data_IF_356002162267
#
_entry.id   IF_356002162267
#
_cell.length_a   1.000
_cell.length_b   1.000
_cell.length_c   1.000
_cell.angle_alpha   90.00
_cell.angle_beta   90.00
_cell.angle_gamma   90.00
#
_symmetry.space_group_name_H-M   'P 1'
#
loop_
_entity.id
_entity.type
_entity.pdbx_description
1 polymer ?
#
# COMPACT_ATOMS: atom_id res chain seq x y z
N UNK A 1 0.44 -19.90 8.50
CA UNK A 1 0.08 -19.10 7.43
C UNK A 1 0.63 -17.88 7.11
N UNK A 2 0.68 -17.70 5.87
CA UNK A 2 1.47 -16.33 5.48
C UNK A 2 0.69 -15.31 6.13
N UNK A 3 1.40 -14.05 6.71
CA UNK A 3 0.72 -12.72 6.92
C UNK A 3 0.80 -12.38 5.48
N UNK A 4 -0.38 -11.42 5.72
CA UNK A 4 -0.56 -10.06 4.26
C UNK A 4 0.03 -9.18 4.88
N UNK A 5 1.27 -8.15 4.38
CA UNK A 5 1.79 -6.92 4.50
C UNK A 5 1.90 -6.41 3.48
N UNK A 6 1.41 -5.62 3.76
CA UNK A 6 0.73 -4.08 2.97
C UNK A 6 2.03 -3.27 2.74
N UNK A 7 2.63 -3.63 1.93
CA UNK A 7 4.19 -2.49 1.74
C UNK A 7 3.84 -1.15 0.82
N UNK A 8 3.46 -0.47 1.48
CA UNK A 8 3.02 1.33 1.23
C UNK A 8 4.24 1.84 0.40
N UNK A 9 4.19 2.76 -0.64
CA UNK A 9 5.49 3.23 -1.40
C UNK A 9 4.62 4.40 -2.00
N UNK A 10 5.60 5.86 -2.46
CA UNK A 10 5.22 6.73 -3.35
C UNK A 10 4.88 8.12 -2.76
N UNK A 11 3.66 8.68 -2.87
CA UNK A 11 3.62 9.52 -1.73
C UNK A 11 3.56 11.22 -2.42
N UNK A 12 2.73 12.13 -2.23
CA UNK A 12 2.96 13.19 -2.12
C UNK A 12 4.63 14.11 -1.53
N UNK A 13 5.63 13.30 -2.05
CA UNK A 13 6.51 13.92 -1.86
C UNK A 13 7.71 14.31 -3.14
N UNK A 14 8.39 14.87 -2.60
CA UNK A 14 9.80 15.49 -3.56
C UNK A 14 10.70 13.55 -3.87
N UNK A 15 10.53 13.28 -2.92
CA UNK A 15 11.08 11.82 -2.78
C UNK A 15 10.37 10.89 -3.20
N UNK A 16 9.25 11.24 -3.64
CA UNK A 16 8.25 10.13 -4.69
C UNK A 16 9.05 8.59 -4.93
N UNK A 17 10.13 9.35 -5.90
CA UNK A 17 10.62 8.28 -6.74
C UNK A 17 11.55 7.31 -6.14
N UNK A 18 11.98 7.47 -5.04
CA UNK A 18 12.81 6.88 -3.74
C UNK A 18 11.67 6.54 -3.42
N UNK A 19 10.96 6.52 -2.91
CA UNK A 19 9.96 5.90 -2.25
C UNK A 19 9.36 4.33 -3.13
N UNK A 20 9.35 4.63 -4.18
CA UNK A 20 8.43 3.87 -5.25
C UNK A 20 9.77 2.49 -4.84
N UNK A 21 10.92 2.82 -5.54
CA UNK A 21 12.64 1.94 -5.53
C UNK A 21 12.11 1.25 -4.25
N UNK A 22 12.32 1.65 -3.26
CA UNK A 22 12.58 1.06 -1.93
C UNK A 22 11.28 0.09 -1.82
N UNK A 23 9.85 0.33 -2.19
CA UNK A 23 8.86 -0.48 -1.92
C UNK A 23 8.77 -1.45 -2.76
N UNK A 24 9.35 -1.43 -3.37
CA UNK A 24 9.23 -2.60 -4.90
C UNK A 24 10.14 -3.97 -4.93
N UNK A 25 11.63 -2.44 -3.90
CA UNK A 25 12.40 -3.94 -4.06
C UNK A 25 11.98 -4.45 -2.75
N UNK A 26 11.59 -4.09 -1.58
CA UNK A 26 10.81 -5.05 -0.69
C UNK A 26 10.15 -6.09 -1.19
N UNK A 27 8.69 -5.64 -2.10
CA UNK A 27 7.81 -6.55 -2.76
C UNK A 27 8.33 -7.60 -3.09
N UNK A 28 9.41 -7.50 -4.21
CA UNK A 28 10.27 -8.44 -4.86
C UNK A 28 11.25 -9.56 -3.74
N UNK A 29 11.74 -8.77 -2.79
CA UNK A 29 12.71 -9.69 -2.09
C UNK A 29 11.84 -10.18 -0.47
N UNK A 30 10.86 -9.61 -0.47
CA UNK A 30 10.45 -10.47 0.84
C UNK A 30 10.07 -12.17 0.91
N UNK A 31 10.42 -12.46 1.70
CA UNK A 31 10.22 -13.80 2.00
C UNK A 31 9.03 -14.22 2.18
N UNK A 32 8.43 -14.94 0.30
CA UNK A 32 7.33 -15.51 0.69
C UNK A 32 6.46 -16.67 1.11
N UNK A 33 7.47 -16.85 1.80
CA UNK A 33 7.10 -18.10 2.58
C UNK A 33 6.73 -18.13 4.28
N UNK A 34 7.01 -16.51 4.37
CA UNK A 34 6.33 -16.41 5.63
C UNK A 34 5.24 -14.90 5.23
N UNK A 35 5.38 -14.03 4.38
CA UNK A 35 4.65 -13.04 4.26
C UNK A 35 3.76 -13.20 2.45
N UNK A 36 2.64 -12.51 2.66
CA UNK A 36 1.90 -12.30 1.44
C UNK A 36 2.05 -10.84 1.22
N UNK A 37 3.11 -10.30 -0.07
CA UNK A 37 2.95 -8.97 -0.30
C UNK A 37 1.16 -8.62 -0.45
N UNK A 38 1.59 -7.62 -0.59
CA UNK A 38 0.25 -6.41 -0.92
C UNK A 38 0.47 -5.25 -1.43
N UNK A 39 1.19 -4.97 -2.49
CA UNK A 39 1.73 -3.34 -2.77
C UNK A 39 0.82 -2.47 -2.50
N UNK A 40 1.02 -1.41 -1.92
CA UNK A 40 0.16 0.38 -1.60
C UNK A 40 1.14 0.88 -2.55
N UNK A 41 0.60 1.59 -3.76
CA UNK A 41 1.33 2.26 -4.17
C UNK A 41 0.23 3.87 -4.15
N UNK A 42 1.22 4.80 -3.79
CA UNK A 42 0.42 6.02 -3.68
C UNK A 42 0.88 7.43 -4.38
N UNK A 43 0.04 7.76 -5.72
CA UNK A 43 0.33 8.66 -6.58
C UNK A 43 0.98 10.10 -6.15
N UNK A 44 1.35 10.64 -7.12
CA UNK A 44 1.62 11.85 -6.59
C UNK A 44 0.49 12.96 -6.59
N UNK A 45 -0.82 12.71 -6.87
CA UNK A 45 -1.73 13.16 -6.48
C UNK A 45 -2.57 12.62 -5.19
N UNK A 46 -1.56 11.39 -3.98
CA UNK A 46 -2.58 10.80 -2.94
C UNK A 46 -3.20 9.94 -3.36
N UNK A 47 -3.51 9.35 -4.56
CA UNK A 47 -4.59 8.10 -4.64
C UNK A 47 -3.50 7.01 -4.42
N UNK A 48 -4.39 6.21 -3.74
CA UNK A 48 -4.18 4.58 -3.31
C UNK A 48 -4.31 3.70 -4.20
N UNK A 49 -3.46 2.73 -4.96
CA UNK A 49 -3.38 1.85 -5.37
C UNK A 49 -3.02 0.17 -5.19
N UNK A 50 -3.88 -0.74 -5.75
CA UNK A 50 -3.10 -1.87 -5.56
C UNK A 50 -3.25 -2.64 -6.79
N UNK A 51 -2.75 -3.08 -7.59
CA UNK A 51 -2.91 -4.10 -8.56
C UNK A 51 -1.41 -5.29 -8.33
N UNK A 52 -1.76 -6.46 -9.35
CA UNK A 52 -0.71 -7.54 -9.70
C UNK A 52 0.38 -6.79 -10.52
N UNK A 53 0.41 -5.88 -11.01
CA UNK A 53 1.31 -5.17 -11.97
C UNK A 53 2.43 -4.63 -11.04
N UNK A 54 2.07 -4.13 -10.28
CA UNK A 54 3.04 -3.77 -8.59
C UNK A 54 4.02 -4.81 -8.18
N UNK A 55 3.62 -5.76 -8.73
CA UNK A 55 4.49 -6.93 -8.02
C UNK A 55 5.69 -7.13 -8.79
N UNK A 56 6.16 -6.27 -9.54
CA UNK A 56 7.08 -6.83 -10.46
C UNK A 56 7.48 -5.14 -11.27
N UNK A 57 9.09 -4.66 -10.24
CA UNK A 57 9.63 -3.30 -10.70
C UNK A 57 9.81 -2.90 -11.92
N UNK A 58 9.86 -4.27 -13.38
CA UNK A 58 9.98 -3.91 -14.28
C UNK A 58 8.57 -3.22 -15.18
N UNK A 59 7.50 -3.90 -14.73
CA UNK A 59 5.84 -3.22 -14.81
C UNK A 59 6.04 -1.85 -14.52
N UNK A 60 6.39 -1.00 -13.60
CA UNK A 60 6.55 0.00 -13.40
C UNK A 60 6.87 0.87 -13.98
N UNK A 61 8.71 0.50 -14.57
CA UNK A 61 9.35 1.27 -15.36
C UNK A 61 9.07 1.43 -16.71
N UNK A 62 7.99 0.34 -17.22
CA UNK A 62 8.01 -0.01 -18.33
C UNK A 62 6.25 0.85 -18.63
N UNK A 63 5.43 1.40 -17.12
CA UNK A 63 4.52 1.95 -17.51
C UNK A 63 3.12 1.06 -17.59
N UNK A 64 3.49 -0.34 -17.25
CA UNK A 64 2.36 -1.18 -17.93
C UNK A 64 1.67 -1.50 -16.23
N UNK A 65 0.91 -0.66 -15.86
CA UNK A 65 0.06 -0.23 -14.53
C UNK A 65 -1.30 -0.74 -14.73
N UNK A 66 -1.71 -0.98 -16.13
CA UNK A 66 -2.84 -1.32 -16.50
C UNK A 66 -4.25 -2.12 -15.75
N UNK A 67 -3.56 -2.69 -14.74
CA UNK A 67 -4.98 -3.36 -13.63
C UNK A 67 -4.75 -2.21 -12.53
N UNK A 68 -4.13 -1.12 -12.38
CA UNK A 68 -4.68 -0.60 -11.09
C UNK A 68 -6.18 -0.42 -10.50
N UNK A 69 -6.04 -0.98 -9.03
CA UNK A 69 -7.38 -0.34 -8.54
C UNK A 69 -7.25 0.58 -7.40
N UNK A 70 -7.98 1.65 -7.35
CA UNK A 70 -7.92 2.70 -6.28
C UNK A 70 -8.63 1.72 -5.35
N UNK A 71 -7.63 2.16 -3.89
CA UNK A 71 -8.19 1.68 -2.78
C UNK A 71 -8.21 2.31 -1.61
N UNK A 72 -8.72 1.83 -0.48
CA UNK A 72 -8.82 2.57 0.59
C UNK A 72 -8.29 1.72 2.04
N UNK A 73 -8.14 2.20 3.48
CA UNK A 73 -8.47 1.46 4.56
C UNK A 73 -9.52 2.27 4.91
N UNK A 74 -10.41 1.52 5.82
CA UNK A 74 -11.67 1.88 6.30
C UNK A 74 -10.91 2.88 8.16
N UNK A 75 -11.99 4.19 8.07
CA UNK A 75 -11.49 4.80 9.27
C UNK A 75 -11.80 4.03 10.85
N UNK A 76 -12.70 3.46 10.29
CA UNK A 76 -13.03 2.16 11.74
C UNK A 76 -12.08 1.85 12.58
N UNK A 77 -11.88 1.86 13.89
CA UNK A 77 -10.93 1.38 14.55
C UNK A 77 -11.24 -0.12 14.33
N UNK A 78 -10.45 -1.24 14.67
CA UNK A 78 -9.92 -2.24 14.19
C UNK A 78 -10.64 -3.43 12.89
N UNK A 79 -11.14 -2.45 11.96
CA UNK A 79 -11.02 -2.81 10.14
C UNK A 79 -9.31 -2.70 10.08
N UNK A 80 -9.32 -4.33 9.55
CA UNK A 80 -7.95 -4.43 9.10
C UNK A 80 -7.95 -4.75 7.43
N UNK A 81 -9.15 -4.62 7.24
CA UNK A 81 -9.29 -4.64 5.47
C UNK A 81 -8.79 -3.61 4.42
N UNK A 82 -8.38 -4.33 3.13
CA UNK A 82 -8.17 -3.01 2.36
C UNK A 82 -9.42 -3.33 1.39
N UNK A 83 -9.83 -2.14 0.98
CA UNK A 83 -11.02 -1.73 0.39
C UNK A 83 -10.71 -1.14 -0.99
N UNK A 84 -11.72 -1.45 -2.19
CA UNK A 84 -11.59 -1.08 -3.19
C UNK A 84 -12.33 0.47 -3.12
N UNK A 85 -11.78 1.76 -3.77
CA UNK A 85 -12.44 3.11 -3.73
C UNK A 85 -14.01 2.56 -4.07
N UNK A 86 -14.88 3.19 -3.76
CA UNK A 86 -16.25 3.25 -4.37
C UNK A 86 -16.11 3.31 -5.82
N UNK A 87 -15.60 4.81 -5.98
CA UNK A 87 -15.95 4.70 -7.61
C UNK A 87 -15.10 4.10 -8.40
N UNK A 88 -14.50 2.86 -7.83
CA UNK A 88 -13.96 1.84 -8.88
C UNK A 88 -14.74 0.72 -8.50
N UNK A 89 -15.73 0.82 -7.68
CA UNK A 89 -16.85 -0.60 -7.33
C UNK A 89 -17.56 -0.49 -8.72
N UNK A 90 -17.69 -1.80 -9.85
CA UNK A 90 -18.89 -1.82 -10.43
C UNK A 90 -19.88 -2.88 -9.34
N UNK A 91 -20.81 -3.15 -10.11
CA UNK A 91 -22.19 -3.43 -9.55
C UNK A 91 -21.96 -4.72 -8.95
N UNK A 92 -21.09 -5.58 -9.53
CA UNK A 92 -20.94 -6.89 -8.94
C UNK A 92 -19.18 -7.15 -8.05
N UNK A 93 -18.50 -6.35 -8.03
CA UNK A 93 -17.33 -7.06 -7.15
C UNK A 93 -17.38 -7.02 -6.16
N UNK A 94 -16.46 -7.43 -5.32
CA UNK A 94 -16.16 -7.83 -3.87
C UNK A 94 -15.24 -6.50 -3.47
N UNK A 95 -15.97 -6.01 -2.15
CA UNK A 95 -15.38 -4.35 -1.76
C UNK A 95 -14.51 -4.83 -0.99
N UNK A 96 -13.84 -5.61 -0.48
CA UNK A 96 -12.99 -6.18 0.47
C UNK A 96 -11.99 -6.80 -0.59
N UNK A 97 -10.88 -5.98 -0.84
CA UNK A 97 -9.71 -6.92 -1.84
C UNK A 97 -9.00 -7.93 -0.59
N UNK A 98 -8.64 -7.34 0.64
CA UNK A 98 -7.56 -8.76 1.43
C UNK A 98 -7.91 -7.79 2.47
N UNK A 99 -7.50 -8.96 3.89
CA UNK A 99 -6.93 -8.37 5.02
C UNK A 99 -5.98 -7.90 4.94
N UNK A 100 -5.21 -7.19 5.90
CA UNK A 100 -4.09 -6.58 6.18
C UNK A 100 -3.55 -6.91 7.55
N UNK A 101 -2.81 -7.72 7.68
CA UNK A 101 -2.13 -7.89 8.97
C UNK A 101 -1.17 -7.10 9.25
N UNK A 102 0.04 -6.57 8.95
CA UNK A 102 1.22 -5.84 8.78
C UNK A 102 1.04 -4.63 8.06
N UNK A 103 1.30 -3.63 8.01
CA UNK A 103 1.57 -1.76 7.18
C UNK A 103 2.88 -2.22 7.74
N UNK A 104 4.15 -1.94 6.45
CA UNK A 104 5.37 -1.42 6.11
C UNK A 104 5.04 -0.59 5.51
N UNK A 105 5.51 0.91 5.72
CA UNK A 105 5.27 2.16 5.12
C UNK A 105 7.28 2.20 4.55
N UNK A 106 7.02 2.67 3.35
CA UNK A 106 8.68 2.93 3.04
C UNK A 106 8.29 4.47 2.26
N UNK A 107 7.71 5.56 2.65
CA UNK A 107 7.74 6.94 2.61
C UNK A 107 8.03 7.45 2.81
N UNK A 108 9.09 8.22 2.13
CA UNK A 108 10.10 9.17 2.27
C UNK A 108 9.48 10.36 2.26
N UNK A 109 9.82 11.47 2.97
CA UNK A 109 9.50 12.91 2.98
C UNK A 109 8.51 13.18 3.81
N UNK A 110 8.16 14.58 3.14
CA UNK A 110 7.06 14.78 3.53
C UNK A 110 5.47 13.97 3.54
N UNK A 111 4.88 13.93 4.94
CA UNK A 111 4.16 13.24 5.35
C UNK A 111 4.59 11.42 5.23
N UNK A 112 5.30 10.97 5.41
CA UNK A 112 5.95 10.28 5.21
C UNK A 112 6.84 10.07 6.76
N UNK A 113 7.72 10.69 7.09
CA UNK A 113 8.72 10.55 7.70
C UNK A 113 8.82 11.48 8.64
N UNK A 114 7.89 12.49 9.03
CA UNK A 114 7.51 13.34 10.18
C UNK A 114 6.45 13.46 11.05
N UNK A 115 5.85 12.41 10.71
CA UNK A 115 4.85 11.35 11.49
C UNK A 115 3.45 10.86 11.70
N UNK A 116 3.00 12.07 10.06
CA UNK A 116 1.84 12.22 9.81
C UNK A 116 1.21 10.58 9.23
N UNK A 117 1.76 9.83 8.48
CA UNK A 117 1.54 8.50 8.19
C UNK A 117 1.57 8.00 9.56
N UNK A 118 2.30 7.21 10.57
CA UNK A 118 1.92 6.97 12.12
C UNK A 118 0.68 8.00 11.95
N UNK A 119 0.39 8.91 12.50
CA UNK A 119 -0.96 9.29 12.90
C UNK A 119 -1.87 8.81 12.72
N UNK A 120 -2.08 8.52 11.64
CA UNK A 120 -2.65 8.33 10.52
C UNK A 120 -3.29 6.79 10.83
N UNK A 121 -2.37 6.10 10.93
CA UNK A 121 -2.07 4.25 11.29
C UNK A 121 -2.66 4.46 13.20
N UNK A 122 -1.76 5.27 13.45
CA UNK A 122 -2.86 5.08 14.89
C UNK A 122 -4.15 5.37 15.25
N UNK A 123 -4.65 6.12 14.38
CA UNK A 123 -6.11 6.41 14.44
C UNK A 123 -7.19 5.19 13.98
N UNK A 124 -6.64 4.86 12.65
CA UNK A 124 -7.57 3.88 11.61
C UNK A 124 -7.17 2.44 11.79
N UNK A 125 -5.53 2.18 12.20
CA UNK A 125 -5.22 0.98 12.21
C UNK A 125 -4.28 0.38 13.42
N UNK A 126 -4.68 -0.11 14.43
CA UNK A 126 -4.32 -0.54 15.51
C UNK A 126 -3.33 -1.64 15.60
N UNK A 127 -3.60 -2.19 14.59
CA UNK A 127 -2.91 -3.47 13.70
C UNK A 127 -1.41 -2.56 14.02
N UNK A 128 -0.26 -3.93 14.20
CA UNK A 128 0.88 -3.81 13.83
C UNK A 128 1.50 -3.46 12.40
N UNK A 129 2.40 -2.35 12.75
CA UNK A 129 3.27 -1.47 12.31
C UNK A 129 4.40 -1.02 12.15
N UNK A 130 5.36 -1.12 10.95
CA UNK A 130 7.22 -0.92 10.90
C UNK A 130 7.00 0.83 11.45
N UNK A 131 7.43 0.97 12.38
CA UNK A 131 7.96 2.36 12.79
C UNK A 131 9.12 2.90 12.34
N UNK A 132 9.85 3.72 11.95
CA UNK A 132 11.33 4.77 11.92
C UNK A 132 11.41 6.15 12.99
#
# INVERSE_FOLDING_TARGET
MKKNIAIMFGGRSVEHEVSVITGMQIVENIDRDKYKPIPIYIDKNGKWFTGESLKEFKNFKDNNLNDLQEVMFSANAGDHNLYLHPESIGLFRKRVIDRIDIVFPTIHGTNGEDGTLQGLFELMYPGPYVRY
#
